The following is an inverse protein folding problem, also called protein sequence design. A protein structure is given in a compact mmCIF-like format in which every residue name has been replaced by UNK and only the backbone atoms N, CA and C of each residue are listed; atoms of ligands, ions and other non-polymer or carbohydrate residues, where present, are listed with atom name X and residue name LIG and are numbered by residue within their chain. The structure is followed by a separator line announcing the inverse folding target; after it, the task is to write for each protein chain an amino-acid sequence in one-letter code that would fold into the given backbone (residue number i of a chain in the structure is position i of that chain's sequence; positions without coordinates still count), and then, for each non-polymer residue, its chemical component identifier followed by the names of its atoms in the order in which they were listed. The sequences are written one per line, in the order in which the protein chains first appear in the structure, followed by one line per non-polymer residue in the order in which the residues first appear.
data_IF_560303269960
#
_entry.id   IF_560303269960
#
_cell.length_a   1.000
_cell.length_b   1.000
_cell.length_c   1.000
_cell.angle_alpha   90.00
_cell.angle_beta   90.00
_cell.angle_gamma   90.00
#
_symmetry.space_group_name_H-M   'P 1'
#
loop_
_entity.id
_entity.type
_entity.pdbx_description
1 polymer ?
#
# COMPACT_ATOMS: atom_id res chain seq x y z
N UNK A 1 14.53 6.55 9.56
CA UNK A 1 14.32 4.96 8.85
C UNK A 1 15.81 5.42 7.58
N UNK A 2 16.05 3.97 7.02
CA UNK A 2 17.43 3.33 7.15
C UNK A 2 17.30 4.23 5.49
N UNK A 3 18.49 4.80 4.68
CA UNK A 3 18.62 4.84 3.66
C UNK A 3 19.15 4.16 2.29
N UNK A 4 19.45 2.38 3.13
CA UNK A 4 19.93 1.48 2.55
C UNK A 4 19.06 1.23 1.18
N UNK A 5 17.84 0.99 1.09
CA UNK A 5 17.31 1.36 0.10
C UNK A 5 17.68 1.33 -1.35
N UNK A 6 18.61 2.85 -1.14
CA UNK A 6 19.08 3.28 -2.65
C UNK A 6 20.22 2.61 -2.71
N UNK A 7 21.29 1.66 -1.96
CA UNK A 7 22.20 0.57 -2.54
C UNK A 7 21.33 -0.21 -3.43
N UNK A 8 20.16 -0.84 -2.67
CA UNK A 8 19.35 -1.90 -3.65
C UNK A 8 18.96 -1.41 -5.04
N UNK A 9 19.35 -0.32 -5.31
CA UNK A 9 18.83 0.35 -6.75
C UNK A 9 19.86 -0.14 -7.46
N UNK A 10 21.06 -0.24 -7.20
CA UNK A 10 22.32 0.38 -7.47
C UNK A 10 22.58 -1.81 -8.59
N UNK A 11 22.41 -2.93 -7.74
CA UNK A 11 22.18 -3.87 -8.31
C UNK A 11 21.40 -4.17 -9.73
N UNK A 12 20.42 -3.56 -9.86
CA UNK A 12 19.20 -3.64 -11.12
C UNK A 12 19.83 -3.13 -12.03
N UNK A 13 21.30 -2.50 -12.17
CA UNK A 13 21.80 -1.57 -13.40
C UNK A 13 20.80 -1.30 -14.18
N UNK A 14 19.81 -0.40 -13.49
CA UNK A 14 18.64 0.09 -13.98
C UNK A 14 18.86 1.67 -15.06
N UNK A 15 18.61 1.73 -16.24
CA UNK A 15 18.54 3.09 -16.98
C UNK A 15 18.37 4.59 -16.52
N UNK A 16 18.97 5.07 -16.72
CA UNK A 16 19.28 6.50 -15.93
C UNK A 16 17.99 6.81 -15.21
N UNK A 17 16.75 7.08 -16.07
CA UNK A 17 15.38 7.74 -15.85
C UNK A 17 14.71 6.82 -14.58
N UNK A 18 14.94 5.63 -14.62
CA UNK A 18 14.19 4.64 -14.39
C UNK A 18 14.77 4.60 -12.55
N UNK A 19 16.28 4.70 -12.69
CA UNK A 19 16.88 5.12 -11.56
C UNK A 19 17.13 5.89 -10.78
N UNK A 20 16.96 7.34 -11.12
CA UNK A 20 16.43 8.51 -10.63
C UNK A 20 14.90 8.39 -9.80
N UNK A 21 14.17 7.89 -10.84
CA UNK A 21 13.19 7.65 -10.38
C UNK A 21 12.42 7.02 -9.43
N UNK A 22 13.27 5.97 -9.04
CA UNK A 22 13.26 5.02 -8.00
C UNK A 22 13.58 5.62 -6.99
N UNK A 23 14.98 5.87 -6.93
CA UNK A 23 15.94 6.81 -5.52
C UNK A 23 15.01 8.04 -5.16
N UNK A 24 14.13 8.54 -6.46
CA UNK A 24 13.71 9.55 -5.65
C UNK A 24 12.40 9.17 -5.03
N UNK A 25 11.74 8.45 -5.45
CA UNK A 25 10.71 7.73 -4.49
C UNK A 25 10.73 7.08 -3.19
N UNK A 26 12.17 6.22 -3.17
CA UNK A 26 12.48 5.86 -1.74
C UNK A 26 13.12 7.33 -1.04
N UNK A 27 13.47 8.37 -1.05
CA UNK A 27 13.65 9.63 -0.52
C UNK A 27 12.65 10.66 -0.09
N UNK A 28 11.63 10.40 -0.87
CA UNK A 28 9.97 10.97 -0.57
C UNK A 28 10.02 9.56 0.45
N UNK A 29 9.60 8.68 0.31
CA UNK A 29 9.45 7.50 1.69
C UNK A 29 9.89 8.15 2.97
N UNK A 30 11.54 8.06 2.83
CA UNK A 30 11.75 8.28 3.95
C UNK A 30 12.06 9.31 4.40
N UNK A 31 11.45 11.11 3.80
CA UNK A 31 11.01 12.51 4.16
C UNK A 31 9.70 12.30 5.04
N UNK A 32 8.64 11.51 4.12
CA UNK A 32 7.27 11.60 4.46
C UNK A 32 7.12 10.68 6.26
N UNK A 33 7.60 9.40 5.73
CA UNK A 33 8.27 8.57 6.93
C UNK A 33 8.72 8.65 7.89
N UNK A 34 9.16 10.11 8.13
CA UNK A 34 10.01 10.68 9.26
C UNK A 34 8.61 11.88 9.66
N UNK A 35 8.72 12.43 8.91
CA UNK A 35 7.55 13.58 9.26
C UNK A 35 6.36 12.58 10.09
N UNK A 36 5.82 11.83 9.64
CA UNK A 36 4.77 10.83 10.37
C UNK A 36 5.30 10.04 11.70
N UNK A 37 6.61 10.07 11.76
CA UNK A 37 6.97 9.74 13.22
C UNK A 37 7.01 10.70 14.03
N UNK A 38 7.60 11.62 13.37
CA UNK A 38 7.66 13.24 14.32
C UNK A 38 6.50 13.66 14.95
N UNK A 39 5.47 13.65 14.02
CA UNK A 39 3.96 14.70 14.06
C UNK A 39 2.71 13.76 14.35
N UNK A 40 3.29 12.34 14.05
CA UNK A 40 1.97 11.41 14.16
C UNK A 40 2.12 10.49 14.95
N UNK A 41 3.18 9.92 15.18
CA UNK A 41 2.83 8.70 16.19
C UNK A 41 3.18 8.99 17.45
N UNK A 42 2.53 8.81 18.75
CA UNK A 42 2.13 9.28 19.66
C UNK A 42 3.07 7.90 20.62
N UNK A 43 2.96 6.84 20.16
CA UNK A 43 2.97 5.51 20.85
C UNK A 43 4.11 4.77 20.66
N UNK A 44 4.81 3.97 21.33
CA UNK A 44 6.03 3.09 20.44
C UNK A 44 5.21 2.30 19.69
N UNK A 45 3.80 1.48 19.74
CA UNK A 45 3.38 1.51 18.55
C UNK A 45 2.90 1.54 17.40
N UNK A 46 2.81 2.88 17.74
CA UNK A 46 2.35 3.68 16.58
C UNK A 46 3.60 3.93 15.76
N UNK A 47 5.06 4.45 16.18
CA UNK A 47 6.21 4.20 15.86
C UNK A 47 6.66 3.24 14.95
N UNK A 48 6.08 1.89 15.56
CA UNK A 48 6.34 0.64 14.66
C UNK A 48 5.32 0.46 13.14
N UNK A 49 4.30 0.87 13.54
CA UNK A 49 3.46 0.94 12.35
C UNK A 49 3.74 1.61 11.24
N UNK A 50 4.20 3.13 11.61
CA UNK A 50 5.05 3.99 10.93
C UNK A 50 5.94 3.47 9.69
N UNK A 51 7.05 3.01 10.95
CA UNK A 51 8.09 2.66 10.30
C UNK A 51 8.13 1.64 9.50
N UNK A 52 7.14 0.78 9.72
CA UNK A 52 7.00 -1.11 9.15
C UNK A 52 6.30 -0.32 7.83
N UNK A 53 5.32 0.62 7.53
CA UNK A 53 5.17 1.41 6.79
C UNK A 53 5.74 2.09 5.59
N UNK A 54 6.62 2.71 6.10
CA UNK A 54 7.80 3.48 5.31
C UNK A 54 8.96 2.36 5.06
N UNK A 55 8.65 1.42 5.43
CA UNK A 55 9.75 0.28 4.94
C UNK A 55 9.29 -0.53 3.62
N UNK A 56 8.06 -0.58 4.19
CA UNK A 56 7.21 -1.37 2.65
C UNK A 56 7.18 -0.38 1.01
N UNK A 57 6.77 0.61 1.51
CA UNK A 57 7.01 2.16 0.51
C UNK A 57 8.12 1.99 -0.34
N UNK A 58 9.33 1.84 0.50
CA UNK A 58 10.77 1.80 0.00
C UNK A 58 10.78 0.94 -0.77
N UNK A 59 10.39 -0.24 -0.22
CA UNK A 59 10.59 -1.79 -1.11
C UNK A 59 9.88 -1.91 -2.13
N UNK A 60 8.84 -1.21 -2.18
CA UNK A 60 7.44 -0.67 -3.10
C UNK A 60 8.36 0.14 -4.22
N UNK A 61 8.83 1.08 -3.77
CA UNK A 61 9.91 2.39 -4.65
C UNK A 61 11.10 1.17 -5.38
N UNK A 62 11.77 0.41 -4.63
CA UNK A 62 13.13 0.29 -5.41
C UNK A 62 12.25 -1.32 -6.58
N UNK A 63 11.80 -1.52 -6.12
CA UNK A 63 10.94 -2.74 -7.08
C UNK A 63 10.43 -2.17 -8.36
N UNK A 64 10.15 -0.86 -8.15
CA UNK A 64 9.39 -0.32 -9.20
C UNK A 64 7.83 -0.21 -8.90
N UNK A 65 7.10 0.52 -10.10
CA UNK A 65 5.81 0.44 -10.36
C UNK A 65 5.59 0.24 -11.97
N UNK A 66 5.52 -1.33 -11.73
CA UNK A 66 5.29 -1.79 -13.28
C UNK A 66 3.80 -1.91 -13.97
N UNK A 67 3.07 -2.09 -12.80
CA UNK A 67 1.44 -2.12 -13.16
C UNK A 67 1.11 -0.75 -12.50
N UNK A 68 0.10 0.05 -13.45
CA UNK A 68 -0.78 0.97 -12.89
C UNK A 68 -1.51 0.83 -11.96
N UNK A 69 -1.28 0.74 -10.62
CA UNK A 69 -2.09 0.54 -9.42
C UNK A 69 -1.74 1.67 -8.36
N UNK A 70 -3.31 2.17 -7.98
CA UNK A 70 -4.03 3.24 -6.96
C UNK A 70 -4.73 2.84 -6.07
N UNK A 71 -4.49 2.88 -4.60
CA UNK A 71 -5.15 2.72 -3.67
C UNK A 71 -5.21 3.94 -2.76
N UNK A 72 -6.76 4.38 -2.45
CA UNK A 72 -7.05 5.58 -2.17
C UNK A 72 -8.15 5.94 -0.50
N UNK A 73 -7.73 6.66 -0.47
CA UNK A 73 -8.22 6.71 1.54
C UNK A 73 -9.20 8.55 1.12
N UNK A 74 -9.86 8.69 0.91
CA UNK A 74 -10.20 10.04 1.13
C UNK A 74 -9.83 10.91 -0.41
N UNK A 75 -9.53 10.06 -1.47
CA UNK A 75 -9.14 10.58 -2.42
C UNK A 75 -7.77 10.88 -2.70
N UNK A 76 -6.68 10.77 -1.49
CA UNK A 76 -5.28 10.32 -0.96
C UNK A 76 -5.11 9.06 -1.37
N UNK A 77 -3.32 9.05 -1.27
CA UNK A 77 -2.69 7.57 -1.46
C UNK A 77 -1.71 7.72 -0.81
N UNK A 78 -0.87 6.60 -0.28
CA UNK A 78 0.17 6.05 0.34
C UNK A 78 0.20 6.74 1.75
N UNK A 79 -0.53 7.96 2.42
CA UNK A 79 -0.37 9.12 3.38
C UNK A 79 -1.69 9.46 3.63
N UNK A 80 -2.76 9.19 4.10
CA UNK A 80 -3.80 9.96 3.90
C UNK A 80 -4.55 10.03 5.75
N UNK A 81 -5.29 10.63 6.02
CA UNK A 81 -6.10 10.75 7.36
C UNK A 81 -7.58 11.22 6.99
N UNK A 82 -8.50 10.46 8.10
CA UNK A 82 -9.77 10.05 7.87
C UNK A 82 -10.27 9.96 9.16
N UNK A 83 -11.74 10.71 9.18
CA UNK A 83 -12.02 9.82 10.47
C UNK A 83 -12.15 8.32 11.23
N UNK A 84 -12.31 7.99 12.60
CA UNK A 84 -12.64 6.53 12.87
C UNK A 84 -14.10 6.16 12.59
N UNK A 85 -14.58 5.32 11.93
CA UNK A 85 -15.63 4.70 11.52
C UNK A 85 -15.30 3.34 10.68
N UNK A 86 -15.68 3.28 9.80
CA UNK A 86 -16.26 2.86 8.62
C UNK A 86 -15.34 3.07 7.53
N UNK A 87 -14.58 3.43 6.65
CA UNK A 87 -13.31 4.31 5.86
C UNK A 87 -13.22 2.88 4.48
N UNK A 88 -13.86 3.92 3.18
CA UNK A 88 -14.06 3.72 2.24
C UNK A 88 -13.08 3.12 1.68
N UNK A 89 -12.29 2.71 1.20
CA UNK A 89 -10.84 2.13 0.30
C UNK A 89 -11.39 1.61 -1.43
N UNK A 90 -11.30 2.63 -1.78
CA UNK A 90 -10.86 3.01 -3.30
C UNK A 90 -9.63 1.90 -4.04
N UNK A 91 -10.22 1.18 -4.69
CA UNK A 91 -8.58 0.05 -5.00
C UNK A 91 -8.65 0.59 -7.07
N UNK A 92 -7.80 0.97 -7.73
CA UNK A 92 -7.99 0.95 -9.06
C UNK A 92 -6.49 0.71 -9.51
N UNK A 93 -7.06 -0.20 -10.82
CA UNK A 93 -6.00 -0.80 -11.54
C UNK A 93 -6.06 -1.02 -13.03
N UNK A 94 -5.03 -0.81 -14.21
CA UNK A 94 -5.49 -0.90 -15.53
C UNK A 94 -4.32 -1.93 -15.80
N UNK A 95 -4.91 -3.66 -16.06
CA UNK A 95 -3.96 -4.49 -16.86
C UNK A 95 -3.07 -4.01 -17.89
N UNK A 96 -2.18 -4.61 -18.39
CA UNK A 96 -1.10 -4.27 -19.70
C UNK A 96 -2.46 -5.21 -20.65
N UNK A 97 -1.58 -4.79 -21.42
CA UNK A 97 -2.37 -4.91 -22.71
C UNK A 97 -2.45 -6.95 -23.12
N UNK A 98 -3.63 -7.35 -23.65
CA UNK A 98 -4.18 -8.81 -23.15
C UNK A 98 -4.30 -9.42 -22.18
N UNK A 99 -4.16 -8.42 -20.62
CA UNK A 99 -4.30 -9.33 -19.89
C UNK A 99 -5.32 -8.98 -18.96
N UNK A 100 -5.50 -9.46 -17.43
CA UNK A 100 -6.42 -9.17 -16.68
C UNK A 100 -6.07 -8.63 -15.11
N UNK A 101 -6.55 -8.20 -14.16
CA UNK A 101 -6.00 -7.74 -13.57
C UNK A 101 -7.30 -8.60 -12.60
N UNK A 102 -6.96 -8.99 -11.31
CA UNK A 102 -7.85 -9.07 -10.06
C UNK A 102 -6.83 -8.84 -8.81
N UNK A 103 -8.44 -8.63 -7.96
CA UNK A 103 -7.87 -8.80 -6.32
C UNK A 103 -7.44 -10.03 -5.78
N UNK A 104 -5.53 -9.58 -5.31
CA UNK A 104 -4.69 -11.26 -4.84
C UNK A 104 -4.71 -11.09 -3.45
N UNK A 105 -3.60 -12.24 -3.06
CA UNK A 105 -3.65 -12.25 -1.59
C UNK A 105 -2.60 -11.66 -1.66
N UNK A 106 -2.11 -11.21 -0.04
CA UNK A 106 -1.07 -10.85 0.32
C UNK A 106 -0.49 -11.58 0.85
N UNK A 107 -0.37 -13.16 1.58
CA UNK A 107 0.35 -13.80 2.16
C UNK A 107 -0.39 -15.23 2.09
N UNK A 108 -0.10 -16.76 1.36
CA UNK A 108 -1.12 -17.68 1.50
C UNK A 108 -2.58 -17.24 1.57
N UNK A 109 -3.21 -17.64 2.09
CA UNK A 109 -4.89 -17.08 2.36
C UNK A 109 -5.04 -15.98 3.15
N UNK A 110 -4.53 -15.07 3.65
CA UNK A 110 -4.57 -13.44 3.92
C UNK A 110 -4.98 -12.57 2.67
N UNK A 111 -6.03 -12.16 2.53
CA UNK A 111 -5.93 -10.68 1.50
C UNK A 111 -5.19 -9.82 1.69
N UNK A 112 -5.33 -9.30 2.96
CA UNK A 112 -4.90 -8.31 3.37
C UNK A 112 -3.65 -8.25 4.75
N UNK A 113 -2.42 -7.33 4.09
CA UNK A 113 -1.08 -6.90 5.63
C UNK A 113 -2.29 -5.58 5.91
N UNK A 114 -2.14 -6.05 7.43
CA UNK A 114 -2.88 -4.70 8.45
C UNK A 114 -1.96 -4.97 9.74
N UNK A 115 -1.63 -3.44 9.96
CA UNK A 115 -0.94 -3.67 11.23
C UNK A 115 -1.34 -1.84 12.01
N UNK A 116 -1.98 -2.00 12.94
CA UNK A 116 -2.77 -0.86 13.78
C UNK A 116 -2.71 -0.66 15.14
N UNK A 117 -2.58 0.33 15.19
CA UNK A 117 -2.65 0.46 16.54
C UNK A 117 -4.06 0.34 17.66
N UNK A 118 -5.25 0.17 16.79
CA UNK A 118 -6.29 -0.30 16.79
C UNK A 118 -6.74 -1.19 16.45
N UNK A 119 -8.26 -2.23 16.49
CA UNK A 119 -8.90 -2.87 16.02
C UNK A 119 -9.08 -2.42 14.69
N UNK A 120 -8.56 -2.41 13.78
CA UNK A 120 -8.69 -2.45 12.18
C UNK A 120 -8.75 -3.60 11.66
N UNK A 121 -9.83 -3.83 10.35
CA UNK A 121 -10.22 -5.57 9.72
C UNK A 121 -10.92 -4.84 8.57
N UNK A 122 -10.00 -5.16 7.22
CA UNK A 122 -11.46 -5.28 6.06
C UNK A 122 -12.40 -5.98 6.14
N UNK A 123 -13.50 -5.78 5.66
CA UNK A 123 -15.03 -6.35 5.21
C UNK A 123 -14.15 -7.52 4.12
N UNK A 124 -14.62 -9.11 4.80
CA UNK A 124 -14.33 -9.87 3.52
C UNK A 124 -15.15 -10.73 3.15
N UNK A 125 -16.71 -10.67 3.47
CA UNK A 125 -17.83 -10.70 2.94
C UNK A 125 -17.54 -10.25 1.27
N UNK A 126 -18.13 -11.07 0.68
CA UNK A 126 -18.24 -11.42 -1.22
C UNK A 126 -17.02 -10.16 -1.47
N UNK A 127 -15.93 -10.27 -1.31
CA UNK A 127 -15.09 -9.83 -2.04
C UNK A 127 -15.09 -10.39 -3.71
N UNK A 128 -14.38 -9.36 -4.53
CA UNK A 128 -14.84 -9.93 -6.10
C UNK A 128 -13.48 -10.71 -6.40
N UNK A 129 -14.05 -11.54 -7.11
CA UNK A 129 -13.12 -13.27 -7.67
C UNK A 129 -12.51 -12.87 -8.86
N UNK A 130 -13.34 -12.06 -9.55
CA UNK A 130 -13.10 -11.75 -10.87
C UNK A 130 -12.19 -10.78 -11.65
N UNK A 131 -11.79 -11.21 -12.86
CA UNK A 131 -10.77 -10.78 -13.42
C UNK A 131 -11.28 -9.18 -14.29
N UNK A 132 -10.70 -8.55 -14.35
CA UNK A 132 -10.75 -7.04 -14.82
C UNK A 132 -9.65 -6.51 -16.07
N UNK A 133 -10.29 -6.40 -17.42
CA UNK A 133 -8.96 -5.21 -17.59
C UNK A 133 -8.81 -3.67 -16.86
N UNK A 134 -9.60 -3.45 -17.05
CA UNK A 134 -9.90 -2.22 -15.41
C UNK A 134 -10.12 -2.53 -14.48
N UNK A 135 -9.68 -2.24 -13.61
CA UNK A 135 -10.57 -2.88 -12.05
C UNK A 135 -10.62 -1.29 -11.07
N UNK A 136 -12.16 -1.09 -10.63
CA UNK A 136 -12.56 -0.50 -10.07
C UNK A 136 -13.29 -0.89 -8.87
N UNK A 137 -12.45 -1.20 -7.11
CA UNK A 137 -13.25 -1.76 -7.03
C UNK A 137 -13.24 -1.41 -5.16
N UNK A 138 -14.68 -0.97 -4.71
CA UNK A 138 -14.22 -0.52 -2.99
C UNK A 138 -14.41 -1.71 -2.18
N UNK A 139 -13.24 -1.85 -0.88
CA UNK A 139 -13.24 -2.16 -0.01
C UNK A 139 -13.50 -1.76 1.24
N UNK A 140 -14.31 -1.94 2.31
CA UNK A 140 -14.44 -1.52 3.54
C UNK A 140 -13.12 -1.74 4.38
N UNK A 141 -12.92 -0.56 5.46
CA UNK A 141 -12.14 -0.95 6.26
C UNK A 141 -12.96 -0.28 7.49
N UNK A 142 -13.17 -1.58 8.70
CA UNK A 142 -13.66 -1.33 10.01
C UNK A 142 -13.23 -0.76 10.50
N UNK A 143 -12.37 0.41 11.43
CA UNK A 143 -12.00 1.03 12.24
C UNK A 143 -12.96 1.71 13.08
N UNK A 144 -14.13 1.05 13.95
CA UNK A 144 -15.03 1.85 14.66
C UNK A 144 -14.66 2.02 16.09
N UNK A 145 -13.50 1.04 16.29
CA UNK A 145 -13.35 1.03 18.09
C UNK A 145 -12.14 1.79 17.84
N UNK A 146 -11.66 2.39 17.10
CA UNK A 146 -10.30 3.36 16.38
C UNK A 146 -10.64 5.20 17.38
N UNK A 147 -9.40 5.29 18.20
CA UNK A 147 -9.71 6.82 18.29
C UNK A 147 -9.28 7.84 18.08
N UNK A 148 -8.82 9.01 17.93
CA UNK A 148 -8.31 10.24 17.57
C UNK A 148 -6.82 9.97 17.51
N UNK A 149 -6.09 10.10 16.73
CA UNK A 149 -4.19 9.69 16.56
C UNK A 149 -4.22 7.82 16.20
N UNK A 150 -5.19 7.20 16.41
CA UNK A 150 -4.64 5.75 15.87
C UNK A 150 -4.50 5.50 14.69
N UNK A 151 -3.39 4.97 13.90
CA UNK A 151 -2.78 5.00 12.94
C UNK A 151 -2.86 3.20 12.67
N UNK A 152 -3.24 3.31 11.05
CA UNK A 152 -3.80 2.07 10.57
C UNK A 152 -2.94 1.98 8.95
N UNK A 153 -1.67 0.67 8.82
CA UNK A 153 -1.17 0.63 7.82
C UNK A 153 -2.01 -0.90 7.23
N UNK A 154 -2.13 -0.71 5.89
CA UNK A 154 -2.57 -1.77 5.00
C UNK A 154 -1.77 -2.07 3.93
N UNK A 155 -2.00 -3.59 3.49
CA UNK A 155 -1.41 -3.25 1.71
C UNK A 155 -2.39 -4.02 1.56
N UNK A 156 -2.80 -3.93 0.25
CA UNK A 156 -4.16 -4.24 -1.05
C UNK A 156 -3.16 -4.74 -1.95
N UNK A 157 -3.16 -6.57 -2.68
CA UNK A 157 -2.08 -6.68 -3.11
C UNK A 157 -3.12 -6.82 -4.51
N UNK A 158 -2.96 -6.13 -5.75
CA UNK A 158 -3.45 -6.47 -6.62
C UNK A 158 -2.20 -8.06 -8.00
N UNK A 159 -3.08 -8.58 -8.37
CA UNK A 159 -2.42 -9.64 -9.56
C UNK A 159 -2.63 -9.88 -10.96
N UNK A 160 -1.66 -9.51 -11.57
CA UNK A 160 -1.96 -9.51 -13.09
C UNK A 160 -1.96 -11.10 -13.65
N UNK A 161 -3.19 -11.09 -14.73
CA UNK A 161 -3.16 -12.73 -15.23
C UNK A 161 -3.55 -12.29 -16.49
N UNK A 162 -2.63 -13.57 -16.99
CA UNK A 162 -3.03 -14.08 -18.34
C UNK A 162 -2.94 -15.90 -18.52
N UNK A 163 -4.11 -16.18 -19.08
CA UNK A 163 -4.54 -17.10 -19.28
C UNK A 163 -4.93 -18.25 -18.41
N UNK A 164 -4.99 -17.63 -17.05
CA UNK A 164 -5.63 -18.10 -15.85
C UNK A 164 -3.66 -18.29 -15.21
N UNK A 165 -2.86 -17.96 -15.35
CA UNK A 165 -1.75 -18.17 -15.15
C UNK A 165 -1.17 -16.44 -14.40
N UNK A 166 -1.31 -16.24 -13.18
CA UNK A 166 -0.26 -14.71 -12.36
C UNK A 166 0.64 -14.80 -12.90
N UNK A 167 0.79 -13.65 -14.17
CA UNK A 167 2.10 -13.16 -14.21
C UNK A 167 3.20 -11.93 -13.96
N UNK A 168 2.40 -11.43 -12.85
CA UNK A 168 3.22 -10.48 -11.63
C UNK A 168 1.82 -10.19 -10.67
N UNK A 169 2.49 -9.32 -9.86
CA UNK A 169 1.56 -9.49 -8.62
C UNK A 169 2.00 -8.34 -7.48
N UNK A 170 1.65 -7.29 -7.46
CA UNK A 170 2.00 -5.86 -6.40
C UNK A 170 1.01 -5.55 -5.01
N UNK A 171 1.61 -5.40 -4.10
CA UNK A 171 0.89 -4.91 -2.97
C UNK A 171 1.28 -3.71 -2.79
N UNK A 172 0.11 -2.42 -2.92
CA UNK A 172 0.35 -1.02 -2.41
C UNK A 172 -0.09 -0.94 -1.17
N UNK A 173 0.71 -0.32 0.04
CA UNK A 173 0.47 0.20 1.07
C UNK A 173 0.16 1.43 1.07
N UNK A 174 -0.87 1.52 2.20
CA UNK A 174 -1.47 2.56 2.74
C UNK A 174 -1.50 2.62 4.57
N UNK A 175 -1.20 4.21 4.74
CA UNK A 175 -0.87 4.53 5.87
C UNK A 175 -2.17 5.27 6.12
N UNK A 176 -3.43 5.33 7.30
CA UNK A 176 -3.79 6.42 7.50
C UNK A 176 -3.66 6.68 8.87
N UNK A 177 -3.67 7.96 9.15
CA UNK A 177 -4.11 8.53 10.61
C UNK A 177 -5.66 8.98 10.89
N UNK A 178 -6.34 8.31 12.09
CA UNK A 178 -7.19 8.72 12.24
C UNK A 178 -7.34 9.85 13.21
N UNK A 179 -7.77 11.06 12.49
CA UNK A 179 -8.02 12.33 13.14
C UNK A 179 -9.38 12.76 13.87
#
# INVERSE_FOLDING_TARGET
ISHDYEAWVDYYKLPEDEDNRRRAGIRATITRTNDWIAKVAQSIKAIDVVMNDGIQKMAEATAGKPLQIGVFVNHKSGYTETSPGIIDVSVRGTAREGRKMKLGFHFKDDRFRIESTCNARFAEENLPTQEFENLDINLKLYAESAKPRDVISFTVTLSEIENDVEFDRRGISTIVHLV
#
